data_IF_140654360070
#
_entry.id   IF_140654360070
#
_cell.length_a   1.000
_cell.length_b   1.000
_cell.length_c   1.000
_cell.angle_alpha   90.00
_cell.angle_beta   90.00
_cell.angle_gamma   90.00
#
_symmetry.space_group_name_H-M   'P 1'
#
loop_
_entity.id
_entity.type
_entity.pdbx_description
1 polymer ?
#
# COMPACT_ATOMS: atom_id res chain seq x y z
N UNK A 1 6.94 -7.85 -7.08
CA UNK A 1 6.21 -6.50 -6.87
C UNK A 1 6.51 -5.44 -7.94
N UNK A 2 7.68 -5.13 -8.49
CA UNK A 2 7.99 -4.73 -10.29
C UNK A 2 6.89 -4.63 -11.18
N UNK A 3 6.90 -6.04 -11.27
CA UNK A 3 5.64 -6.70 -12.12
C UNK A 3 4.58 -5.83 -12.57
N UNK A 4 4.36 -6.01 -10.59
CA UNK A 4 2.81 -5.80 -9.96
C UNK A 4 2.52 -3.98 -10.28
N UNK A 5 3.73 -3.17 -9.70
CA UNK A 5 3.62 -1.95 -10.11
C UNK A 5 3.64 -1.17 -11.13
N UNK A 6 4.14 -2.01 -12.13
CA UNK A 6 4.10 -1.81 -13.66
C UNK A 6 2.99 -2.18 -14.15
N UNK A 7 1.58 -2.86 -14.00
CA UNK A 7 0.65 -3.58 -14.73
C UNK A 7 -0.12 -2.50 -13.62
N UNK A 8 0.08 -1.71 -12.60
CA UNK A 8 -0.86 -1.02 -12.24
C UNK A 8 -0.54 0.53 -12.03
N UNK A 9 0.41 0.81 -12.75
CA UNK A 9 1.04 2.51 -13.11
C UNK A 9 1.81 2.95 -11.60
N UNK A 10 1.91 2.51 -10.95
CA UNK A 10 2.42 2.76 -9.46
C UNK A 10 3.74 2.65 -9.09
N UNK A 11 4.17 2.92 -8.04
CA UNK A 11 5.94 2.66 -7.49
C UNK A 11 5.38 1.67 -6.50
N UNK A 12 6.48 0.37 -6.51
CA UNK A 12 6.43 -0.17 -5.32
C UNK A 12 6.49 -0.36 -4.21
N UNK A 13 6.72 1.03 -4.20
CA UNK A 13 6.57 1.49 -2.60
C UNK A 13 5.24 1.58 -2.22
N UNK A 14 4.51 2.26 -2.75
CA UNK A 14 2.40 2.15 -2.73
C UNK A 14 2.14 0.46 -2.54
N UNK A 15 2.50 0.02 -3.89
CA UNK A 15 2.23 -1.67 -3.32
C UNK A 15 2.56 -2.48 -2.14
N UNK A 16 3.67 -1.84 -1.50
CA UNK A 16 3.86 -2.71 0.06
C UNK A 16 3.07 -2.15 0.99
N UNK A 17 3.02 -0.94 0.50
CA UNK A 17 2.13 0.26 1.61
C UNK A 17 0.43 -0.63 1.43
N UNK A 18 0.07 -0.66 0.64
CA UNK A 18 -1.08 -1.09 0.33
C UNK A 18 -1.71 -2.73 0.84
N UNK A 19 -0.45 -3.64 0.51
CA UNK A 19 -0.41 -4.92 1.02
C UNK A 19 -0.71 -4.52 2.31
N UNK A 20 0.52 -3.76 3.37
CA UNK A 20 0.59 -3.11 5.15
C UNK A 20 -1.02 -2.93 5.10
N UNK A 21 -1.54 -2.39 4.66
CA UNK A 21 -3.05 -1.55 4.81
C UNK A 21 -4.10 -2.45 4.25
N UNK A 22 -3.75 -3.79 3.81
CA UNK A 22 -4.80 -4.79 3.83
C UNK A 22 -5.84 -4.12 2.14
N UNK A 23 -5.24 -3.39 1.36
CA UNK A 23 -5.77 -3.36 0.60
C UNK A 23 -5.98 -4.11 -1.10
N UNK A 24 -4.38 -4.32 -0.80
CA UNK A 24 -3.82 -5.07 -2.26
C UNK A 24 -3.77 -6.84 -1.67
N UNK A 25 -4.51 -7.56 -1.68
CA UNK A 25 -4.32 -9.03 -1.09
C UNK A 25 -2.79 -9.92 -1.79
N UNK A 26 -2.28 -9.83 -0.71
CA UNK A 26 -0.98 -10.42 -0.81
C UNK A 26 -0.20 -11.57 0.28
N UNK A 27 0.38 -12.86 -0.63
CA UNK A 27 0.50 -14.01 0.52
C UNK A 27 1.94 -14.26 0.54
N UNK A 28 2.26 -14.36 1.69
CA UNK A 28 4.14 -14.62 2.40
C UNK A 28 3.67 -16.53 2.43
N UNK A 29 4.67 -16.86 1.82
CA UNK A 29 4.79 -18.51 1.48
C UNK A 29 5.46 -18.64 3.44
N UNK A 30 6.47 -17.91 3.48
CA UNK A 30 6.93 -17.98 4.83
C UNK A 30 6.89 -16.43 4.92
N UNK A 31 7.85 -16.05 6.71
CA UNK A 31 8.42 -14.93 6.87
C UNK A 31 9.60 -14.46 6.39
N UNK A 32 9.52 -13.81 5.75
CA UNK A 32 10.40 -12.77 4.98
C UNK A 32 10.52 -13.47 3.42
N UNK A 33 9.74 -14.10 3.07
CA UNK A 33 9.44 -14.52 1.95
C UNK A 33 9.21 -12.93 1.17
N UNK A 34 9.01 -13.14 -0.26
CA UNK A 34 8.37 -12.07 -1.15
C UNK A 34 6.90 -12.35 -1.08
N UNK A 35 6.53 -11.37 -0.95
CA UNK A 35 4.58 -11.23 -1.12
C UNK A 35 4.48 -11.56 -2.95
N UNK A 36 3.39 -12.54 -2.41
CA UNK A 36 2.84 -13.41 -4.05
C UNK A 36 1.45 -12.67 -4.14
N UNK A 37 1.20 -12.03 -5.15
CA UNK A 37 -0.27 -11.23 -6.01
C UNK A 37 -0.74 -11.88 -6.82
N UNK A 38 -1.87 -12.36 -6.82
CA UNK A 38 -2.72 -12.74 -8.04
C UNK A 38 -3.34 -11.83 -8.89
N UNK A 39 -2.95 -12.58 -9.90
CA UNK A 39 -3.11 -12.00 -11.09
C UNK A 39 -4.40 -11.07 -11.03
N UNK A 40 -5.65 -11.95 -10.83
CA UNK A 40 -7.25 -11.45 -10.60
C UNK A 40 -6.97 -9.89 -10.45
N UNK A 41 -6.28 -10.06 -9.01
CA UNK A 41 -6.62 -8.93 -7.97
C UNK A 41 -5.39 -7.67 -8.61
N UNK A 42 -4.82 -7.63 -9.30
CA UNK A 42 -4.33 -6.65 -10.07
C UNK A 42 -4.92 -5.80 -11.20
N UNK A 43 -6.01 -6.99 -11.77
CA UNK A 43 -7.61 -6.78 -12.63
C UNK A 43 -8.65 -6.20 -12.03
N UNK A 44 -8.68 -6.19 -10.76
CA UNK A 44 -9.83 -5.74 -9.98
C UNK A 44 -10.31 -4.44 -10.09
N UNK A 45 -11.15 -3.95 -10.70
CA UNK A 45 -11.23 -2.56 -10.64
C UNK A 45 -11.54 -1.94 -9.26
N UNK A 46 -11.77 -2.15 -8.77
CA UNK A 46 -12.18 -2.21 -7.15
C UNK A 46 -10.81 -1.54 -6.60
N UNK A 47 -9.65 -2.10 -6.76
CA UNK A 47 -8.07 -2.21 -6.43
C UNK A 47 -7.68 -1.29 -7.23
N UNK A 48 -8.44 -0.77 -8.29
CA UNK A 48 -7.75 0.19 -8.79
C UNK A 48 -7.71 1.06 -8.44
N UNK A 49 -9.36 1.75 -7.92
CA UNK A 49 -10.32 2.66 -7.59
C UNK A 49 -9.35 3.34 -6.41
N UNK A 50 -9.61 2.43 -5.63
CA UNK A 50 -8.29 2.31 -4.00
C UNK A 50 -7.06 3.01 -4.74
N UNK A 51 -6.62 2.48 -5.20
CA UNK A 51 -4.90 2.91 -5.79
C UNK A 51 -4.97 4.49 -6.28
N UNK A 52 -5.90 4.57 -7.21
CA UNK A 52 -6.00 5.84 -7.80
C UNK A 52 -6.24 7.30 -6.53
N UNK A 53 -6.35 7.21 -5.54
CA UNK A 53 -7.05 7.28 -4.16
C UNK A 53 -5.81 8.13 -3.80
N UNK A 54 -5.90 9.33 -3.57
CA UNK A 54 -4.52 10.30 -3.10
C UNK A 54 -4.62 10.14 -1.92
N UNK A 55 -3.83 9.40 -1.00
CA UNK A 55 -4.19 9.08 0.13
C UNK A 55 -2.56 9.89 0.51
N UNK A 56 -3.09 10.23 2.08
CA UNK A 56 -1.52 11.06 2.56
C UNK A 56 -0.36 10.28 2.69
N UNK A 57 0.66 10.07 2.69
CA UNK A 57 2.34 9.45 2.68
C UNK A 57 1.97 9.47 3.81
N UNK A 58 2.16 10.10 5.24
CA UNK A 58 2.30 9.95 6.79
C UNK A 58 0.74 9.73 7.10
N UNK A 59 0.74 8.29 7.51
CA UNK A 59 -0.75 8.22 8.30
C UNK A 59 -0.46 10.06 9.70
N UNK A 60 -1.39 10.15 10.21
CA UNK A 60 -1.44 11.24 11.51
C UNK A 60 -1.39 10.13 12.35
N UNK A 61 -0.13 10.07 13.01
CA UNK A 61 0.46 9.45 14.32
C UNK A 61 -0.40 10.05 15.79
N UNK A 62 -1.42 10.39 15.53
CA UNK A 62 -2.41 10.67 17.46
C UNK A 62 -1.12 10.44 18.39
N UNK A 63 -0.34 9.98 18.79
CA UNK A 63 0.89 9.59 19.43
C UNK A 63 1.92 10.79 19.53
N UNK A 64 2.01 11.83 18.36
CA UNK A 64 2.80 12.62 18.40
C UNK A 64 2.49 13.82 18.97
N UNK A 65 2.94 13.86 19.94
CA UNK A 65 2.75 15.81 20.53
C UNK A 65 3.51 16.46 19.95
N UNK A 66 2.85 17.43 19.75
CA UNK A 66 3.25 18.93 19.27
C UNK A 66 4.61 18.82 19.95
N UNK A 67 5.62 19.85 19.66
CA UNK A 67 6.97 20.19 20.26
C UNK A 67 6.51 21.61 20.88
N UNK A 68 5.39 22.06 19.79
CA UNK A 68 5.60 23.65 20.24
C UNK A 68 3.95 23.69 20.93
N UNK A 69 3.94 24.72 21.95
CA UNK A 69 2.87 25.62 22.32
C UNK A 69 2.20 26.23 21.59
N UNK A 70 0.62 26.26 21.57
CA UNK A 70 0.18 27.12 20.72
C UNK A 70 -0.02 28.62 21.67
N UNK A 71 0.98 29.52 20.97
CA UNK A 71 1.23 31.09 21.63
C UNK A 71 -0.25 31.73 21.74
#
# INVERSE_FOLDING_TARGET
MSDAAAKLGVSHVKIRRFIRDGILPAEQVMRCAPYQIRASDLEDERIKVELARKIPCRDKDDRQKSLFSAI
#
